data_IF_601397967114
#
_entry.id   IF_601397967114
#
_cell.length_a   1.000
_cell.length_b   1.000
_cell.length_c   1.000
_cell.angle_alpha   90.00
_cell.angle_beta   90.00
_cell.angle_gamma   90.00
#
_symmetry.space_group_name_H-M   'P 1'
#
loop_
_entity.id
_entity.type
_entity.pdbx_description
1 polymer ?
#
# COMPACT_ATOMS: atom_id res chain seq x y z
N UNK A 1 -3.28 6.75 -8.12
CA UNK A 1 -2.46 7.88 -9.26
C UNK A 1 -1.16 7.72 -8.55
N UNK A 2 -0.14 6.50 -8.49
CA UNK A 2 1.13 6.88 -8.07
C UNK A 2 2.05 8.30 -7.98
N UNK A 3 2.39 8.88 -6.64
CA UNK A 3 2.82 9.96 -6.48
C UNK A 3 4.23 9.92 -7.57
N UNK A 4 4.90 9.08 -7.94
CA UNK A 4 6.27 9.32 -8.99
C UNK A 4 5.95 8.92 -10.36
N UNK A 5 4.53 8.25 -10.73
CA UNK A 5 4.07 8.65 -11.86
C UNK A 5 3.46 10.02 -12.55
N UNK A 6 3.37 10.76 -11.47
CA UNK A 6 3.16 12.31 -11.90
C UNK A 6 4.56 13.53 -11.60
N UNK A 7 5.93 12.65 -11.42
CA UNK A 7 6.99 13.24 -11.26
C UNK A 7 7.91 12.86 -13.10
N UNK A 8 7.38 11.57 -13.23
CA UNK A 8 8.02 10.80 -14.07
C UNK A 8 7.59 10.37 -15.35
N UNK A 9 6.09 11.32 -15.25
CA UNK A 9 5.26 11.43 -16.55
C UNK A 9 5.88 11.00 -18.08
N UNK A 10 6.73 11.77 -18.34
CA UNK A 10 7.73 11.41 -19.10
C UNK A 10 8.43 10.57 -19.66
N UNK A 11 8.90 10.12 -18.83
CA UNK A 11 10.16 8.76 -19.02
C UNK A 11 9.57 7.64 -18.91
N UNK A 12 9.70 7.02 -20.46
CA UNK A 12 8.83 5.55 -20.11
C UNK A 12 9.82 4.74 -19.87
N UNK A 13 11.11 4.93 -20.41
CA UNK A 13 12.39 3.90 -19.54
C UNK A 13 12.19 3.50 -18.25
N UNK A 14 12.09 5.18 -17.04
CA UNK A 14 11.40 5.36 -15.86
C UNK A 14 10.39 4.14 -15.52
N UNK A 15 9.20 4.73 -16.08
CA UNK A 15 8.09 3.99 -15.70
C UNK A 15 7.88 2.68 -16.12
N UNK A 16 8.44 1.69 -16.78
CA UNK A 16 9.01 0.61 -17.49
C UNK A 16 9.93 -0.04 -16.17
N UNK A 17 11.06 0.58 -15.74
CA UNK A 17 11.55 -0.09 -14.43
C UNK A 17 10.68 -0.08 -13.55
N UNK A 18 9.98 0.86 -13.39
CA UNK A 18 9.45 0.82 -11.96
C UNK A 18 8.30 0.08 -11.98
N UNK A 19 7.52 -0.81 -12.99
CA UNK A 19 6.83 -1.43 -13.34
C UNK A 19 7.20 -2.99 -13.17
N UNK A 20 8.12 -3.05 -13.99
CA UNK A 20 8.77 -4.58 -13.90
C UNK A 20 9.59 -5.17 -13.22
N UNK A 21 10.29 -3.90 -12.53
CA UNK A 21 11.73 -4.18 -11.94
C UNK A 21 11.23 -3.56 -10.49
N UNK A 22 10.81 -2.35 -10.06
CA UNK A 22 10.86 -2.21 -8.54
C UNK A 22 9.83 -1.85 -7.66
N UNK A 23 8.53 -1.98 -8.39
CA UNK A 23 7.10 -2.07 -7.77
C UNK A 23 7.32 -3.47 -7.42
N UNK A 24 7.05 -4.79 -8.46
CA UNK A 24 7.27 -6.37 -7.74
C UNK A 24 8.35 -6.04 -6.55
N UNK A 25 9.68 -5.46 -6.87
CA UNK A 25 10.45 -5.90 -5.40
C UNK A 25 9.73 -5.27 -3.79
N UNK A 26 9.24 -4.09 -4.43
CA UNK A 26 8.67 -3.42 -3.55
C UNK A 26 7.69 -4.27 -2.64
N UNK A 27 7.08 -4.68 -3.70
CA UNK A 27 5.29 -5.61 -3.25
C UNK A 27 6.10 -6.54 -1.99
N UNK A 28 7.03 -7.88 -2.55
CA UNK A 28 7.71 -8.90 -2.77
C UNK A 28 8.11 -8.50 -0.66
N UNK A 29 8.83 -7.12 -0.97
CA UNK A 29 9.76 -7.20 0.16
C UNK A 29 8.47 -6.60 1.65
N UNK A 30 7.53 -5.97 1.19
CA UNK A 30 6.17 -5.45 1.74
C UNK A 30 5.56 -7.36 2.82
N UNK A 31 5.26 -7.65 1.67
CA UNK A 31 4.39 -8.97 1.68
C UNK A 31 5.48 -9.83 2.96
N UNK A 32 6.41 -9.95 2.71
CA UNK A 32 7.55 -10.84 3.55
C UNK A 32 7.63 -10.21 4.70
N UNK A 33 7.67 -9.05 4.89
CA UNK A 33 7.54 -7.81 6.43
C UNK A 33 6.47 -8.79 7.31
N UNK A 34 5.49 -8.19 6.40
CA UNK A 34 3.79 -8.01 7.06
C UNK A 34 3.82 -10.01 7.53
N UNK A 35 4.51 -10.93 6.58
CA UNK A 35 4.39 -12.34 7.05
C UNK A 35 5.19 -12.88 8.15
N UNK A 36 6.58 -11.75 8.48
CA UNK A 36 7.11 -12.10 9.65
C UNK A 36 6.43 -12.40 11.39
N UNK A 37 5.31 -11.79 11.64
CA UNK A 37 4.62 -11.82 12.48
C UNK A 37 3.59 -11.75 12.34
N UNK A 38 2.44 -13.03 13.15
CA UNK A 38 1.18 -13.08 13.67
C UNK A 38 0.56 -11.53 14.14
N UNK A 39 -0.76 -11.28 13.36
CA UNK A 39 -1.23 -10.04 13.44
C UNK A 39 -1.31 -9.22 12.55
N UNK A 40 -1.72 -7.99 12.26
CA UNK A 40 -2.80 -7.59 10.96
C UNK A 40 -1.03 -6.25 10.45
N UNK A 41 -0.34 -5.93 11.58
CA UNK A 41 0.58 -4.89 11.03
C UNK A 41 1.73 -5.36 11.37
N UNK A 42 2.99 -4.28 11.19
CA UNK A 42 4.07 -4.44 11.13
C UNK A 42 4.88 -5.70 12.37
N UNK A 43 3.91 -4.84 13.46
CA UNK A 43 4.35 -5.52 14.92
C UNK A 43 3.23 -6.36 15.22
N UNK A 44 2.91 -6.83 14.65
CA UNK A 44 1.60 -7.94 14.79
C UNK A 44 0.56 -7.36 14.84
N UNK A 45 -0.22 -7.18 16.39
CA UNK A 45 -1.77 -6.40 16.45
C UNK A 45 -1.16 -5.34 16.74
N UNK A 46 -0.14 -4.79 16.92
CA UNK A 46 -0.02 -2.98 17.44
C UNK A 46 0.00 -2.41 15.58
N UNK A 47 -0.85 -1.31 15.88
CA UNK A 47 0.17 -0.35 14.41
C UNK A 47 0.86 0.35 14.66
N UNK A 48 2.04 0.67 13.86
CA UNK A 48 2.83 1.57 13.83
C UNK A 48 2.51 2.40 13.09
N UNK A 49 3.59 3.65 12.72
CA UNK A 49 3.87 4.88 11.51
C UNK A 49 3.84 4.14 10.34
N UNK A 50 4.80 2.93 9.87
CA UNK A 50 5.35 2.53 8.95
C UNK A 50 3.96 1.94 8.51
N UNK A 51 3.11 1.24 8.83
CA UNK A 51 1.56 0.62 8.65
C UNK A 51 0.92 1.39 7.75
N UNK A 52 0.95 3.22 8.08
CA UNK A 52 0.04 4.14 7.52
C UNK A 52 0.68 4.43 6.21
N UNK A 53 2.42 4.00 6.41
CA UNK A 53 2.79 5.00 4.96
C UNK A 53 3.12 4.18 3.73
N UNK A 54 2.96 2.52 4.45
CA UNK A 54 2.34 1.17 3.75
C UNK A 54 1.09 1.14 3.20
N UNK A 55 0.08 1.18 3.95
CA UNK A 55 -1.01 1.46 3.30
C UNK A 55 -1.04 2.77 2.15
N UNK A 56 -0.82 3.94 2.69
CA UNK A 56 -0.55 5.28 1.83
C UNK A 56 -0.27 4.88 0.20
N UNK A 57 1.17 4.19 0.42
CA UNK A 57 1.95 3.68 -1.16
C UNK A 57 0.50 2.49 -1.96
N UNK A 58 0.48 1.62 -0.76
CA UNK A 58 -0.69 0.61 -1.49
C UNK A 58 -1.47 1.42 -2.62
N UNK A 59 -2.52 2.64 -1.95
CA UNK A 59 -3.43 2.97 -2.28
C UNK A 59 -3.23 3.89 -3.49
N UNK A 60 -2.03 4.18 -3.44
CA UNK A 60 -1.44 4.98 -4.87
C UNK A 60 -1.40 4.21 -6.08
N UNK A 61 -0.62 2.59 -5.50
CA UNK A 61 -0.46 1.72 -6.58
C UNK A 61 -2.12 0.85 -6.59
N UNK A 62 -3.42 1.45 -6.40
CA UNK A 62 -4.47 1.19 -6.68
C UNK A 62 -5.54 0.43 -5.54
N UNK A 63 -4.71 0.08 -4.70
CA UNK A 63 -5.60 -0.55 -3.44
C UNK A 63 -5.73 -1.99 -3.43
N UNK A 64 -7.03 -2.48 -2.68
CA UNK A 64 -6.70 -3.51 -2.31
C UNK A 64 -6.95 -4.55 -3.64
N UNK A 65 -7.45 -3.78 -4.64
CA UNK A 65 -8.20 -4.68 -5.78
C UNK A 65 -6.60 -5.20 -6.87
N UNK A 66 -5.10 -4.60 -6.05
CA UNK A 66 -4.21 -5.00 -6.77
C UNK A 66 -3.00 -6.28 -5.91
N UNK A 67 -3.74 -6.24 -5.11
CA UNK A 67 -3.22 -7.00 -3.59
C UNK A 67 -3.60 -8.58 -3.51
N UNK A 68 -4.33 -9.17 -4.82
CA UNK A 68 -4.94 -10.63 -4.84
C UNK A 68 -3.42 -11.47 -4.46
N UNK A 69 -2.23 -11.27 -4.87
CA UNK A 69 -0.90 -12.16 -4.92
C UNK A 69 -0.37 -11.93 -4.01
N UNK A 70 -0.63 -11.08 -2.96
CA UNK A 70 -0.28 -10.70 -1.89
C UNK A 70 -0.76 -10.63 -0.29
N UNK A 71 -1.28 -11.46 -0.18
CA UNK A 71 -2.31 -11.69 1.03
C UNK A 71 -1.97 -11.00 2.45
N UNK A 72 -0.68 -10.99 2.65
CA UNK A 72 -0.36 -9.97 4.04
C UNK A 72 -0.59 -8.54 3.76
N UNK A 73 0.41 -8.18 2.63
CA UNK A 73 -0.37 -7.08 2.18
C UNK A 73 -1.84 -6.60 2.58
N UNK A 74 -2.31 -7.06 1.64
CA UNK A 74 -3.94 -7.33 1.62
C UNK A 74 -4.70 -7.22 3.21
N UNK A 75 -4.37 -7.84 4.11
CA UNK A 75 -4.36 -8.14 5.70
C UNK A 75 -4.22 -6.62 6.39
N UNK A 76 -3.10 -6.11 5.74
CA UNK A 76 -2.50 -4.95 6.94
C UNK A 76 -3.60 -3.18 5.93
N UNK A 77 -4.14 -3.62 4.15
CA UNK A 77 -5.14 -2.54 3.81
C UNK A 77 -5.92 -2.82 4.34
N UNK A 78 -6.85 -4.19 4.75
CA UNK A 78 -8.25 -3.94 5.18
C UNK A 78 -8.06 -3.98 6.55
N UNK A 79 -7.02 -4.34 7.40
CA UNK A 79 -7.18 -3.57 8.78
C UNK A 79 -7.19 -2.56 8.97
N UNK A 80 -6.28 -1.47 7.85
CA UNK A 80 -6.11 -0.12 8.04
C UNK A 80 -7.60 0.77 8.02
N UNK A 81 -8.06 -0.07 6.89
CA UNK A 81 -9.50 0.89 5.98
C UNK A 81 -10.68 0.38 7.27
N UNK A 82 -10.78 -0.65 8.34
CA UNK A 82 -11.82 -0.94 9.29
C UNK A 82 -11.49 0.31 10.52
N UNK A 83 -9.92 0.87 10.23
CA UNK A 83 -10.27 1.81 11.66
C UNK A 83 -11.32 2.87 11.45
N UNK A 84 -12.14 2.91 12.56
CA UNK A 84 -13.14 4.30 12.74
C UNK A 84 -12.60 5.11 11.70
N UNK A 85 -11.87 6.37 12.09
CA UNK A 85 -11.33 7.47 11.54
C UNK A 85 -11.43 7.36 9.62
N UNK A 86 -10.50 6.06 9.25
CA UNK A 86 -10.33 5.99 8.20
C UNK A 86 -11.17 5.52 7.43
N UNK A 87 -12.15 4.64 8.14
CA UNK A 87 -13.69 4.43 7.24
C UNK A 87 -14.21 5.37 7.42
N UNK A 88 -14.41 6.31 8.04
CA UNK A 88 -15.46 8.18 7.94
C UNK A 88 -14.67 8.48 7.35
N UNK A 89 -13.22 9.14 6.93
CA UNK A 89 -12.48 9.49 5.96
C UNK A 89 -13.09 9.37 4.67
N UNK A 90 -13.20 7.85 4.89
CA UNK A 90 -13.46 7.36 3.08
C UNK A 90 -14.81 7.37 2.81
N UNK A 91 -15.92 7.31 3.74
CA UNK A 91 -17.11 7.02 3.42
C UNK A 91 -17.43 9.00 3.09
N UNK A 92 -17.03 10.22 3.75
CA UNK A 92 -17.04 11.33 3.54
C UNK A 92 -16.38 11.53 2.28
N UNK A 93 -16.14 10.64 1.29
CA UNK A 93 -15.10 11.29 -0.40
C UNK A 93 -13.92 11.13 0.47
N UNK A 94 -12.79 10.54 -0.23
CA UNK A 94 -11.19 10.93 0.12
C UNK A 94 -11.36 12.20 -0.37
N UNK A 95 -10.96 13.07 0.11
CA UNK A 95 -10.96 14.48 0.47
C UNK A 95 -8.86 14.37 -1.01
N UNK A 96 -8.86 13.96 -2.24
CA UNK A 96 -8.12 14.25 -2.82
C UNK A 96 -7.43 15.58 -2.34
N UNK A 97 -6.59 15.61 -2.01
CA UNK A 97 -5.57 16.85 -1.63
C UNK A 97 -4.59 16.50 -2.40
#
# INVERSE_FOLDING_TARGET
MFWGFRIFENCEEFNRKYDDVERPKFLRAFETLYGQRKGDFAMGDEVTYVDFLVYQLLLDEGGASTLTAHPNLRRLFEAVERRLNIAIYNANGRIHL
#
